data_IF_749903412027
#
_entry.id   IF_749903412027
#
_cell.length_a   1.000
_cell.length_b   1.000
_cell.length_c   1.000
_cell.angle_alpha   90.00
_cell.angle_beta   90.00
_cell.angle_gamma   90.00
#
_symmetry.space_group_name_H-M   'P 1'
#
loop_
_entity.id
_entity.type
_entity.pdbx_description
1 polymer ?
#
# COMPACT_ATOMS: atom_id res chain seq x y z
N UNK A 1 -1.32 10.16 2.82
CA UNK A 1 -0.08 9.77 1.38
C UNK A 1 1.45 8.98 1.73
N UNK A 2 1.47 9.05 3.06
CA UNK A 2 3.02 8.58 3.09
C UNK A 2 3.41 6.92 2.91
N UNK A 3 1.93 6.50 4.29
CA UNK A 3 1.95 5.15 4.33
C UNK A 3 1.52 4.48 3.06
N UNK A 4 -0.16 4.84 2.09
CA UNK A 4 0.15 4.09 0.72
C UNK A 4 1.11 3.61 -0.10
N UNK A 5 2.48 4.70 -0.52
CA UNK A 5 3.33 4.38 -1.23
C UNK A 5 4.92 3.46 -0.68
N UNK A 6 4.95 3.80 0.36
CA UNK A 6 5.46 2.69 1.37
C UNK A 6 5.16 1.02 1.05
N UNK A 7 3.35 0.78 1.22
CA UNK A 7 2.70 -0.39 0.93
C UNK A 7 3.07 -1.14 -0.10
N UNK A 8 2.80 -0.06 -1.51
CA UNK A 8 2.94 -0.24 -2.80
C UNK A 8 4.59 -1.11 -2.82
N UNK A 9 5.28 -0.49 -2.15
CA UNK A 9 6.83 -1.41 -2.49
C UNK A 9 6.94 -2.48 -1.07
N UNK A 10 6.29 -2.22 -0.37
CA UNK A 10 5.72 -3.73 0.62
C UNK A 10 5.75 -4.95 -0.02
N UNK A 11 4.42 -4.80 -0.24
CA UNK A 11 3.43 -5.84 -1.27
C UNK A 11 3.87 -5.87 -2.66
N UNK A 12 4.61 -5.60 -3.01
CA UNK A 12 5.07 -6.08 -4.43
C UNK A 12 5.99 -7.06 -4.10
N UNK A 13 7.28 -6.28 -3.19
CA UNK A 13 8.30 -7.59 -2.90
C UNK A 13 7.56 -9.00 -2.16
N UNK A 14 6.28 -9.19 -1.11
CA UNK A 14 6.45 -9.88 -0.13
C UNK A 14 5.38 -10.71 -1.12
N UNK A 15 4.24 -10.29 -1.82
CA UNK A 15 2.90 -10.61 -2.49
C UNK A 15 3.05 -10.56 -3.74
N UNK A 16 3.97 -10.25 -4.59
CA UNK A 16 4.12 -9.74 -5.62
C UNK A 16 3.00 -9.14 -6.74
N UNK A 17 2.29 -8.31 -5.72
CA UNK A 17 1.30 -7.64 -6.27
C UNK A 17 1.55 -6.29 -5.88
N UNK A 18 1.15 -5.49 -6.85
CA UNK A 18 1.49 -3.74 -7.33
C UNK A 18 -0.11 -3.77 -7.62
N UNK A 19 -0.55 -3.04 -6.00
CA UNK A 19 -1.96 -2.33 -6.13
C UNK A 19 -1.52 -1.27 -6.95
N UNK A 20 -3.21 -0.39 -7.42
CA UNK A 20 -3.29 0.34 -7.93
C UNK A 20 -2.65 1.97 -6.60
N UNK A 21 -2.88 3.41 -6.94
CA UNK A 21 -2.56 4.04 -5.74
C UNK A 21 -4.00 4.26 -4.82
N UNK A 22 -5.04 4.13 -5.30
CA UNK A 22 -6.31 4.64 -4.70
C UNK A 22 -6.34 2.83 -3.80
N UNK A 23 -6.19 1.73 -4.61
CA UNK A 23 -5.86 0.54 -3.26
C UNK A 23 -5.69 0.86 -2.61
N UNK A 24 -3.88 1.31 -2.51
CA UNK A 24 -3.05 1.33 -1.38
C UNK A 24 -3.79 2.31 -0.04
N UNK A 25 -4.99 3.30 -0.82
CA UNK A 25 -5.16 3.66 0.19
C UNK A 25 -5.97 3.23 1.26
N UNK A 26 -6.56 1.89 0.56
CA UNK A 26 -7.88 0.79 1.10
C UNK A 26 -6.71 0.05 2.14
N UNK A 27 -6.12 -0.45 1.49
CA UNK A 27 -5.03 -1.25 2.24
C UNK A 27 -4.20 -0.73 3.46
N UNK A 28 -4.29 0.62 3.57
CA UNK A 28 -3.25 1.38 4.52
C UNK A 28 -4.01 1.81 5.80
N UNK A 29 -5.46 1.65 5.57
CA UNK A 29 -6.54 1.96 6.49
C UNK A 29 -6.92 0.28 6.98
N UNK A 30 -6.66 -0.38 6.17
CA UNK A 30 -7.28 -1.80 6.81
C UNK A 30 -5.63 -2.52 8.04
N UNK A 31 -4.98 -1.99 7.47
CA UNK A 31 -3.60 -1.90 8.57
C UNK A 31 -3.50 -1.11 9.72
N UNK A 32 -4.36 -0.06 9.81
CA UNK A 32 -4.49 0.59 10.45
C UNK A 32 -5.52 0.36 11.72
N UNK A 33 -6.60 -0.14 11.10
CA UNK A 33 -7.55 -1.11 11.87
C UNK A 33 -7.05 -2.14 12.68
N UNK A 34 -6.05 -3.23 11.75
CA UNK A 34 -5.26 -4.07 12.64
C UNK A 34 -4.75 -3.73 13.70
N UNK A 35 -3.85 -2.54 13.69
CA UNK A 35 -2.42 -1.99 14.50
C UNK A 35 -3.84 -1.51 15.95
N UNK A 36 -5.05 -0.86 15.57
CA UNK A 36 -5.61 -0.51 16.36
C UNK A 36 -6.28 -1.36 17.89
N UNK A 37 -6.43 -2.64 16.98
CA UNK A 37 -6.80 -3.60 18.01
C UNK A 37 -6.48 -4.95 17.91
N UNK A 38 -5.25 -5.15 18.62
CA UNK A 38 -4.32 -6.14 17.64
C UNK A 38 -4.39 -7.36 18.45
N UNK A 39 -4.91 -7.83 19.49
CA UNK A 39 -5.26 -8.81 20.54
C UNK A 39 -7.01 -9.49 19.41
N UNK A 40 -7.79 -8.24 18.99
CA UNK A 40 -8.60 -9.17 18.81
C UNK A 40 -8.78 -9.93 17.51
N UNK A 41 -9.34 -10.91 17.08
CA UNK A 41 -9.41 -11.53 15.75
C UNK A 41 -10.48 -10.41 14.79
N UNK A 42 -9.53 -10.57 13.70
CA UNK A 42 -10.11 -9.66 12.85
C UNK A 42 -10.23 -10.49 11.66
N UNK A 43 -11.66 -10.47 10.95
CA UNK A 43 -11.42 -10.42 9.24
C UNK A 43 -12.02 -9.46 8.47
N UNK A 44 -10.94 -9.19 7.61
CA UNK A 44 -11.02 -8.16 6.73
C UNK A 44 -10.86 -8.12 5.33
N UNK A 45 -11.95 -7.82 4.68
CA UNK A 45 -11.93 -7.85 2.41
C UNK A 45 -11.61 -6.63 2.60
N UNK A 46 -10.62 -6.25 1.81
CA UNK A 46 -9.99 -5.43 0.97
C UNK A 46 -10.29 -5.01 -0.39
N UNK A 47 -11.05 -4.40 -1.35
CA UNK A 47 -11.22 -4.44 -2.48
C UNK A 47 -9.73 -4.07 -3.13
N UNK A 48 -9.15 -4.80 -4.25
CA UNK A 48 -7.78 -4.10 -4.35
C UNK A 48 -8.36 -3.98 -5.78
N UNK A 49 -9.03 -2.50 -6.27
CA UNK A 49 -9.88 -1.80 -7.56
C UNK A 49 -9.06 -1.76 -8.96
N UNK A 50 -7.52 -1.94 -8.76
CA UNK A 50 -6.79 -2.21 -9.81
C UNK A 50 -5.23 -2.50 -9.59
N UNK A 51 -4.33 -2.60 -10.42
CA UNK A 51 -3.41 -2.58 -11.04
C UNK A 51 -2.66 -1.23 -10.95
N UNK A 52 -1.47 -1.31 -10.43
CA UNK A 52 -0.63 0.31 -10.61
C UNK A 52 0.49 0.52 -11.51
N UNK A 53 0.69 -0.18 -12.38
CA UNK A 53 1.11 0.01 -13.06
C UNK A 53 1.87 0.93 -14.02
N UNK A 54 0.24 1.95 -13.86
CA UNK A 54 0.66 3.13 -14.22
C UNK A 54 0.98 4.44 -13.76
N UNK A 55 1.05 3.98 -12.15
CA UNK A 55 1.69 4.44 -10.90
C UNK A 55 3.15 4.55 -10.67
N UNK A 56 3.80 3.59 -11.12
CA UNK A 56 5.17 3.22 -11.16
C UNK A 56 5.97 4.48 -10.94
N UNK A 57 5.86 4.91 -12.26
CA UNK A 57 7.01 6.00 -12.48
C UNK A 57 6.71 7.56 -11.48
N UNK A 58 5.28 7.77 -11.46
CA UNK A 58 4.83 8.53 -9.89
C UNK A 58 5.46 8.50 -9.02
N UNK A 59 5.51 6.78 -8.49
CA UNK A 59 6.03 6.64 -7.23
C UNK A 59 7.37 6.52 -6.89
N UNK A 60 8.06 6.13 -8.05
CA UNK A 60 9.71 6.23 -8.47
C UNK A 60 10.24 7.47 -7.52
N UNK A 61 9.20 8.35 -8.99
CA UNK A 61 10.06 9.96 -8.91
C UNK A 61 10.04 10.42 -7.47
N UNK A 62 9.01 10.67 -6.83
CA UNK A 62 8.60 10.72 -5.62
C UNK A 62 9.54 10.03 -4.47
N UNK A 63 9.62 8.85 -4.23
CA UNK A 63 10.72 7.88 -3.68
C UNK A 63 12.16 8.89 -3.79
N UNK A 64 12.50 9.21 -5.22
CA UNK A 64 13.68 9.20 -5.37
C UNK A 64 13.44 10.89 -4.90
N UNK A 65 12.78 12.13 -4.85
CA UNK A 65 12.76 12.89 -5.13
C UNK A 65 13.14 13.14 -2.84
N UNK A 66 12.88 12.23 -2.23
CA UNK A 66 12.98 11.63 -0.47
C UNK A 66 14.00 11.17 -0.51
N UNK A 67 14.72 10.79 -1.18
CA UNK A 67 16.02 9.66 -1.12
C UNK A 67 15.70 8.11 -0.46
N UNK A 68 14.80 7.54 -0.46
CA UNK A 68 14.37 6.45 -0.13
C UNK A 68 14.49 5.28 -1.05
N UNK A 69 15.37 5.47 -2.03
CA UNK A 69 15.75 5.24 -2.88
C UNK A 69 17.19 5.69 -3.79
#
# INVERSE_FOLDING_TARGET
MMKPLRLLKRYHAREGIIPALESSHALAYALKLIAQNPDKEQLLIVNLSGRGDKDIFTVNDILAARGEI
#
